data_IF_183616126756
#
_entry.id   IF_183616126756
#
_cell.length_a   1.000
_cell.length_b   1.000
_cell.length_c   1.000
_cell.angle_alpha   90.00
_cell.angle_beta   90.00
_cell.angle_gamma   90.00
#
_symmetry.space_group_name_H-M   'P 1'
#
loop_
_entity.id
_entity.type
_entity.pdbx_description
1 polymer ?
#
# COMPACT_ATOMS: atom_id res chain seq x y z
N UNK A 1 6.96 12.28 8.27
CA UNK A 1 7.84 11.93 8.48
C UNK A 1 9.25 12.45 7.24
N UNK A 2 9.30 12.73 6.24
CA UNK A 2 9.85 12.40 5.10
C UNK A 2 9.86 14.71 5.03
N UNK A 3 9.47 15.37 5.91
CA UNK A 3 9.13 16.80 5.53
C UNK A 3 8.77 17.40 4.15
N UNK A 4 8.08 16.14 3.83
CA UNK A 4 7.46 16.50 2.48
C UNK A 4 5.82 16.99 2.64
N UNK A 5 5.19 17.99 1.71
CA UNK A 5 4.01 18.58 1.87
C UNK A 5 2.97 16.99 1.76
N UNK A 6 1.89 17.23 2.71
CA UNK A 6 0.68 16.09 2.53
C UNK A 6 -0.40 16.69 1.71
N UNK A 7 -0.32 16.40 1.03
CA UNK A 7 -1.70 16.54 -0.10
C UNK A 7 -2.91 15.84 0.19
N UNK A 8 -2.47 14.75 0.51
CA UNK A 8 -3.61 13.62 1.18
C UNK A 8 -3.71 13.01 2.01
N UNK A 9 -4.75 12.46 2.63
CA UNK A 9 -4.25 11.18 4.17
C UNK A 9 -5.66 10.22 3.86
N UNK A 10 -4.70 9.22 3.78
CA UNK A 10 -5.60 7.89 3.91
C UNK A 10 -6.05 7.51 5.36
N UNK A 11 -7.24 6.67 5.54
CA UNK A 11 -7.34 6.42 6.97
C UNK A 11 -7.63 4.68 6.83
N UNK A 12 -7.17 4.22 7.65
CA UNK A 12 -7.43 2.67 8.33
C UNK A 12 -8.46 2.75 8.82
N UNK A 13 -9.61 2.06 8.57
CA UNK A 13 -10.66 1.48 9.92
C UNK A 13 -10.35 -0.03 10.82
N UNK A 14 -10.06 -0.30 11.69
CA UNK A 14 -10.03 -1.42 12.42
C UNK A 14 -11.16 -1.77 13.22
N UNK A 15 -12.00 -2.77 13.26
CA UNK A 15 -12.57 -3.44 13.69
C UNK A 15 -14.01 -3.06 13.61
N UNK A 16 -14.80 -2.66 12.46
CA UNK A 16 -15.42 -2.08 11.45
C UNK A 16 -16.43 -2.76 10.73
N UNK A 17 -17.25 -2.80 10.17
CA UNK A 17 -17.98 -3.14 8.69
C UNK A 17 -18.22 -2.14 8.02
N UNK A 18 -18.31 -2.32 6.41
CA UNK A 18 -18.91 -2.22 6.05
C UNK A 18 -20.57 -1.13 6.27
N UNK A 19 -21.48 -1.82 6.70
CA UNK A 19 -22.87 -1.57 7.18
C UNK A 19 -22.66 -0.29 8.12
N UNK A 20 -21.71 -0.46 8.92
CA UNK A 20 -21.61 0.29 9.78
C UNK A 20 -20.62 1.91 9.82
N UNK A 21 -20.25 2.11 8.62
CA UNK A 21 -19.78 2.84 7.92
C UNK A 21 -20.93 3.53 7.80
N UNK A 22 -21.79 2.81 6.50
CA UNK A 22 -22.78 3.36 5.71
C UNK A 22 -23.79 3.76 6.77
N UNK A 23 -23.93 3.62 7.78
CA UNK A 23 -24.98 3.77 9.02
C UNK A 23 -24.73 4.93 9.51
N UNK A 24 -22.87 5.15 9.38
CA UNK A 24 -22.60 6.72 9.74
C UNK A 24 -22.46 7.97 8.92
N UNK A 25 -22.80 7.42 8.04
CA UNK A 25 -23.05 8.52 6.77
C UNK A 25 -22.28 8.23 5.40
N UNK A 26 -21.30 7.41 5.66
CA UNK A 26 -20.31 7.04 4.70
C UNK A 26 -20.69 6.61 3.39
N UNK A 27 -20.01 7.39 1.94
CA UNK A 27 -20.60 6.77 0.65
C UNK A 27 -19.67 5.96 0.46
N UNK A 28 -19.94 4.51 0.20
CA UNK A 28 -19.26 3.48 -0.46
C UNK A 28 -18.82 3.60 -2.14
N UNK A 29 -17.19 3.90 -2.41
CA UNK A 29 -17.47 3.77 -3.66
C UNK A 29 -15.90 2.41 -3.66
N UNK A 30 -15.75 2.14 -4.74
CA UNK A 30 -15.25 1.14 -5.69
C UNK A 30 -16.11 -0.80 -5.44
N UNK A 31 -15.80 -1.47 -6.39
CA UNK A 31 -16.58 -2.92 -6.21
C UNK A 31 -15.63 -3.95 -6.02
N UNK A 32 -14.37 -3.46 -6.01
CA UNK A 32 -13.21 -4.74 -5.86
C UNK A 32 -12.45 -4.33 -4.25
N UNK A 33 -12.28 -2.94 -3.87
CA UNK A 33 -12.07 -2.66 -3.08
C UNK A 33 -12.66 -1.34 -1.97
N UNK A 34 -13.64 -1.93 -1.08
CA UNK A 34 -14.49 -0.82 -0.99
C UNK A 34 -13.97 0.34 0.05
N UNK A 35 -14.00 1.47 -0.91
CA UNK A 35 -13.57 2.52 0.09
C UNK A 35 -14.53 3.60 0.63
N UNK A 36 -14.64 4.29 1.21
CA UNK A 36 -15.48 5.11 1.83
C UNK A 36 -15.17 6.71 2.06
N UNK A 37 -16.00 7.32 1.65
CA UNK A 37 -16.19 8.57 1.84
C UNK A 37 -16.51 9.25 3.15
N UNK A 38 -16.09 10.11 3.62
CA UNK A 38 -15.86 10.76 5.00
C UNK A 38 -17.46 12.16 4.11
N UNK A 39 -18.22 11.90 5.29
CA UNK A 39 -19.72 12.68 4.90
C UNK A 39 -19.67 14.25 4.47
N UNK A 40 -18.58 14.91 5.14
CA UNK A 40 -18.52 16.26 4.99
C UNK A 40 -16.88 16.46 4.08
N UNK A 41 -15.94 15.81 4.74
CA UNK A 41 -14.63 16.48 4.11
C UNK A 41 -14.42 15.34 2.59
N UNK A 42 -14.60 14.49 2.72
CA UNK A 42 -14.86 13.56 1.51
C UNK A 42 -12.83 12.86 1.57
N UNK A 43 -12.43 12.48 2.65
CA UNK A 43 -11.31 11.74 2.44
C UNK A 43 -11.77 10.66 2.20
N UNK A 44 -10.70 9.58 2.13
CA UNK A 44 -11.46 8.26 2.51
C UNK A 44 -10.91 7.63 3.33
N UNK A 45 -11.59 6.61 3.98
CA UNK A 45 -11.47 5.50 4.29
C UNK A 45 -11.44 4.44 4.09
N UNK A 46 -10.59 3.39 4.37
CA UNK A 46 -10.45 1.99 3.93
C UNK A 46 -10.69 1.23 5.62
N UNK A 47 -11.28 0.24 5.65
CA UNK A 47 -11.72 -0.99 6.21
C UNK A 47 -9.82 -1.83 6.56
N UNK A 48 -9.74 -2.10 7.51
CA UNK A 48 -8.34 -2.69 7.59
C UNK A 48 -8.61 -4.06 6.64
N UNK A 49 -7.61 -5.02 6.09
CA UNK A 49 -8.15 -5.43 5.26
C UNK A 49 -7.00 -6.96 4.95
N UNK A 50 -6.76 -8.41 4.74
CA UNK A 50 -5.93 -9.09 4.58
C UNK A 50 -6.49 -9.39 2.93
N UNK A 51 -5.67 -9.73 1.79
CA UNK A 51 -5.27 -9.86 1.02
C UNK A 51 -5.25 -11.35 0.37
N UNK A 52 -5.59 -11.87 -0.03
CA UNK A 52 -4.64 -13.18 -0.33
C UNK A 52 -4.78 -14.03 -2.08
N UNK A 53 -3.57 -14.31 -2.68
CA UNK A 53 -3.65 -14.17 -3.89
C UNK A 53 -3.97 -15.68 -4.41
N UNK A 54 -5.35 -15.72 -5.23
CA UNK A 54 -6.21 -16.87 -5.32
C UNK A 54 -6.30 -17.37 -6.94
N UNK A 55 -5.44 -16.49 -7.81
CA UNK A 55 -5.32 -16.67 -9.50
C UNK A 55 -4.33 -15.56 -9.95
N UNK A 56 -4.10 -15.78 -11.01
CA UNK A 56 -3.53 -14.80 -12.00
C UNK A 56 -4.10 -13.84 -12.30
N UNK A 57 -2.92 -12.58 -12.26
CA UNK A 57 -3.37 -11.19 -12.22
C UNK A 57 -4.26 -10.38 -11.25
N UNK A 58 -4.39 -9.04 -11.63
CA UNK A 58 -5.16 -8.08 -10.63
C UNK A 58 -6.66 -8.98 -10.29
N UNK A 59 -7.57 -9.31 -11.27
CA UNK A 59 -8.91 -10.13 -10.64
C UNK A 59 -8.69 -11.47 -9.53
N UNK A 60 -7.09 -11.61 -9.15
CA UNK A 60 -7.22 -13.24 -8.69
C UNK A 60 -6.81 -12.62 -7.23
N UNK A 61 -6.91 -11.70 -6.33
CA UNK A 61 -6.99 -11.94 -5.19
C UNK A 61 -8.27 -11.29 -4.41
N UNK A 62 -8.52 -12.64 -2.94
CA UNK A 62 -9.44 -12.16 -2.51
C UNK A 62 -9.06 -11.38 -1.29
N UNK A 63 -9.91 -10.52 -0.89
CA UNK A 63 -9.95 -9.35 -0.40
C UNK A 63 -10.96 -9.93 1.09
N UNK A 64 -10.24 -10.10 2.42
CA UNK A 64 -11.22 -10.22 3.40
C UNK A 64 -11.05 -9.19 4.18
N UNK A 65 -12.06 -8.10 4.54
CA UNK A 65 -11.98 -7.33 5.49
C UNK A 65 -12.83 -7.59 6.56
N UNK A 66 -12.32 -8.19 7.42
CA UNK A 66 -13.23 -8.39 9.00
C UNK A 66 -13.19 -7.85 9.89
N UNK A 67 -14.20 -8.05 10.97
CA UNK A 67 -13.80 -7.22 12.17
C UNK A 67 -12.45 -7.42 13.05
N UNK A 68 -12.23 -8.84 12.68
CA UNK A 68 -10.60 -9.29 13.62
C UNK A 68 -9.92 -9.08 12.63
N UNK A 69 -9.58 -8.30 11.74
CA UNK A 69 -8.32 -8.03 10.59
C UNK A 69 -7.67 -6.62 11.44
N UNK A 70 -6.26 -6.93 11.92
CA UNK A 70 -5.68 -6.05 12.51
C UNK A 70 -4.56 -5.04 11.82
N UNK A 71 -4.68 -4.05 12.45
CA UNK A 71 -3.54 -2.87 11.92
C UNK A 71 -2.55 -3.35 11.22
N UNK A 72 -2.19 -4.07 12.14
CA UNK A 72 -0.78 -4.86 11.35
C UNK A 72 -0.76 -5.97 10.30
N UNK A 73 -2.18 -6.62 10.40
CA UNK A 73 -2.27 -7.28 8.97
C UNK A 73 -2.39 -6.77 8.00
N UNK A 74 -2.96 -5.26 8.05
CA UNK A 74 -3.07 -4.46 6.95
C UNK A 74 -2.27 -4.15 6.34
N UNK A 75 -0.85 -3.52 7.48
CA UNK A 75 0.40 -3.09 7.08
C UNK A 75 1.06 -3.75 6.84
N UNK A 76 1.17 -5.75 6.67
CA UNK A 76 2.00 -6.59 6.46
C UNK A 76 2.02 -6.30 4.68
N UNK A 77 0.53 -6.65 4.37
CA UNK A 77 0.61 -6.46 2.70
C UNK A 77 0.80 -5.36 1.93
N UNK A 78 0.98 -4.27 2.88
CA UNK A 78 1.64 -3.14 1.58
C UNK A 78 2.81 -3.64 1.23
N UNK A 79 3.27 -3.13 0.24
CA UNK A 79 4.45 -2.85 -0.88
C UNK A 79 5.67 -2.26 -0.01
N UNK A 80 5.90 -1.34 0.25
CA UNK A 80 7.24 -1.17 1.10
C UNK A 80 7.03 -0.53 2.79
N UNK A 81 7.78 -0.86 3.39
CA UNK A 81 8.21 -0.60 5.23
C UNK A 81 7.75 1.33 5.52
N UNK A 82 8.50 1.40 4.46
CA UNK A 82 8.01 3.30 4.45
C UNK A 82 6.84 3.92 4.24
N UNK A 83 5.96 3.13 3.71
CA UNK A 83 4.46 3.18 3.25
C UNK A 83 3.66 2.21 4.36
N UNK A 84 4.36 1.29 5.16
CA UNK A 84 3.94 0.20 6.49
C UNK A 84 3.69 1.06 7.51
N UNK A 85 3.65 2.33 8.17
CA UNK A 85 3.60 3.23 9.17
C UNK A 85 2.50 4.03 9.44
N UNK A 86 1.60 3.68 10.52
CA UNK A 86 0.45 4.42 10.55
C UNK A 86 0.36 5.28 11.66
N UNK A 87 -0.68 6.11 11.69
CA UNK A 87 -0.34 7.17 13.28
C UNK A 87 -1.71 7.24 13.78
N UNK A 88 -1.46 6.48 15.08
CA UNK A 88 -2.88 6.66 15.74
C UNK A 88 -3.14 8.18 16.02
N UNK A 89 -4.83 8.27 16.17
CA UNK A 89 -5.46 9.69 16.54
C UNK A 89 -4.65 10.62 17.54
N UNK A 90 -3.89 10.01 18.24
CA UNK A 90 -2.93 10.11 19.25
C UNK A 90 -1.98 11.34 19.34
N UNK A 91 -1.54 10.75 17.74
CA UNK A 91 -0.50 11.26 16.96
C UNK A 91 0.84 10.55 17.26
N UNK A 92 0.59 9.10 18.02
CA UNK A 92 1.65 7.87 18.42
C UNK A 92 1.82 7.36 16.32
N UNK A 93 2.65 7.21 16.20
CA UNK A 93 3.34 5.99 15.35
C UNK A 93 3.18 4.61 15.69
N UNK A 94 2.59 3.60 14.56
CA UNK A 94 2.47 2.39 14.85
C UNK A 94 3.16 1.84 13.19
N UNK A 95 4.42 1.53 14.05
CA UNK A 95 5.41 0.80 12.68
C UNK A 95 5.84 -0.39 13.41
N UNK A 96 5.10 -1.61 12.78
CA UNK A 96 5.57 -2.75 13.46
C UNK A 96 6.73 -3.38 12.11
N UNK A 97 6.78 -2.36 11.01
CA UNK A 97 7.74 -3.47 9.90
C UNK A 97 9.41 -2.17 9.93
N UNK A 98 9.27 -1.10 10.76
CA UNK A 98 10.64 -1.16 10.81
C UNK A 98 10.94 -0.12 9.65
N UNK A 99 9.28 0.93 9.02
CA UNK A 99 9.46 2.16 8.24
C UNK A 99 10.38 3.37 8.24
N UNK A 100 9.85 3.74 9.52
CA UNK A 100 11.09 4.69 10.66
C UNK A 100 12.17 4.67 10.36
N UNK A 101 12.41 3.02 10.60
CA UNK A 101 14.23 3.02 10.61
C UNK A 101 14.76 2.66 9.01
N UNK A 102 13.74 2.80 8.15
CA UNK A 102 13.91 2.90 6.76
C UNK A 102 14.19 3.79 6.43
N UNK A 103 13.24 4.96 6.62
CA UNK A 103 13.16 6.38 6.67
C UNK A 103 14.62 7.00 6.89
N UNK A 104 15.02 6.75 8.24
CA UNK A 104 16.52 7.12 8.80
C UNK A 104 17.39 6.33 7.79
N UNK A 105 17.55 5.19 7.33
CA UNK A 105 18.74 4.86 6.76
C UNK A 105 18.65 5.46 4.70
N UNK A 106 17.23 6.25 4.82
CA UNK A 106 16.91 5.88 3.51
C UNK A 106 17.31 5.01 2.30
N UNK A 107 16.25 4.07 2.84
CA UNK A 107 16.37 2.96 1.94
C UNK A 107 14.68 2.59 1.95
N UNK A 108 14.54 1.97 0.33
CA UNK A 108 12.84 1.45 -0.14
C UNK A 108 13.09 -0.09 0.33
N UNK A 109 12.33 -0.54 1.08
CA UNK A 109 12.37 -2.06 1.63
C UNK A 109 10.99 -2.43 1.51
N UNK A 110 10.67 -3.66 0.60
CA UNK A 110 9.47 -4.25 0.80
C UNK A 110 8.93 -4.76 2.39
N UNK A 111 8.29 -5.28 2.57
CA UNK A 111 7.22 -5.17 3.52
C UNK A 111 7.60 -6.84 4.22
N UNK A 112 7.35 -7.63 2.87
CA UNK A 112 6.54 -8.99 3.10
C UNK A 112 7.28 -9.47 2.06
N UNK A 113 7.88 -11.24 2.12
CA UNK A 113 7.26 -11.97 0.75
C UNK A 113 5.79 -11.59 0.32
N UNK A 114 4.70 -11.44 0.41
CA UNK A 114 3.51 -10.92 -0.01
C UNK A 114 3.85 -9.66 -1.25
N UNK A 115 4.85 -8.94 -1.14
CA UNK A 115 5.58 -8.28 -2.48
C UNK A 115 5.45 -8.47 -3.77
N UNK A 116 6.10 -9.91 -3.32
CA UNK A 116 5.75 -10.77 -5.26
C UNK A 116 4.45 -10.99 -5.39
N UNK A 117 3.00 -11.14 -4.99
CA UNK A 117 2.05 -11.61 -5.19
C UNK A 117 1.58 -10.69 -6.59
N UNK A 118 1.86 -9.16 -6.04
CA UNK A 118 1.18 -8.15 -7.11
C UNK A 118 2.80 -7.57 -8.20
N UNK A 119 3.05 -8.20 -9.08
CA UNK A 119 3.86 -7.53 -9.95
C UNK A 119 3.94 -5.61 -10.06
N UNK A 120 2.88 -5.37 -10.13
CA UNK A 120 2.92 -3.63 -10.15
C UNK A 120 3.59 -3.33 -9.46
N UNK A 121 3.74 -4.11 -8.12
CA UNK A 121 4.68 -3.35 -6.63
C UNK A 121 6.32 -3.44 -7.46
N UNK A 122 6.56 -3.80 -8.54
CA UNK A 122 8.02 -3.38 -9.08
C UNK A 122 8.57 -1.69 -9.89
N UNK A 123 6.99 -1.74 -10.32
CA UNK A 123 7.04 -0.24 -11.05
C UNK A 123 6.78 0.76 -10.37
N UNK A 124 6.11 0.55 -8.99
CA UNK A 124 6.04 0.95 -7.71
C UNK A 124 7.35 1.22 -7.17
N UNK A 125 7.73 0.45 -6.92
CA UNK A 125 9.30 0.64 -6.26
C UNK A 125 10.18 1.64 -6.73
N UNK A 126 10.61 1.20 -8.41
CA UNK A 126 11.02 2.20 -9.24
C UNK A 126 10.54 3.32 -9.16
N UNK A 127 8.96 4.17 -8.97
CA UNK A 127 8.34 5.01 -8.41
C UNK A 127 9.45 5.77 -7.62
N UNK A 128 8.66 5.35 -6.27
CA UNK A 128 9.52 5.55 -5.25
C UNK A 128 10.57 6.01 -5.18
N UNK A 129 11.86 4.98 -6.07
CA UNK A 129 13.21 5.22 -5.60
C UNK A 129 13.34 6.46 -6.56
N UNK A 130 12.85 6.96 -7.94
CA UNK A 130 12.81 8.14 -8.49
C UNK A 130 12.61 9.12 -7.66
N UNK A 131 11.41 9.23 -7.45
CA UNK A 131 10.74 10.47 -6.25
C UNK A 131 11.75 10.52 -5.01
N UNK A 132 12.24 9.44 -4.85
CA UNK A 132 12.87 10.08 -3.07
C UNK A 132 14.64 9.87 -3.61
N UNK A 133 15.03 9.63 -4.92
CA UNK A 133 16.67 10.01 -4.71
C UNK A 133 17.23 11.41 -4.75
N UNK A 134 16.39 12.09 -5.27
CA UNK A 134 16.66 13.36 -4.52
C UNK A 134 17.03 13.48 -2.75
N UNK A 135 16.62 13.01 -1.80
CA UNK A 135 16.56 12.49 -0.69
C UNK A 135 17.91 11.82 0.02
N UNK A 136 18.51 10.71 -0.89
CA UNK A 136 19.18 10.08 -0.96
C UNK A 136 18.64 9.11 -0.90
N UNK A 137 17.56 8.40 -0.96
CA UNK A 137 17.30 6.89 -1.23
C UNK A 137 18.10 5.72 -2.21
N UNK A 138 17.87 4.63 -1.43
CA UNK A 138 17.99 3.66 -2.58
C UNK A 138 17.36 2.56 -2.14
N UNK A 139 17.40 1.65 -3.18
CA UNK A 139 16.57 0.12 -3.14
C UNK A 139 17.50 -0.63 -2.00
N UNK A 140 17.19 -1.17 -0.94
CA UNK A 140 17.40 -2.29 -0.37
C UNK A 140 18.12 -3.37 -1.06
N UNK A 141 19.10 -4.06 -0.52
CA UNK A 141 19.73 -4.98 -1.70
C UNK A 141 18.64 -6.40 -1.59
N UNK A 142 18.31 -6.85 -0.77
CA UNK A 142 17.46 -7.94 -0.86
C UNK A 142 16.09 -7.67 -0.91
N UNK A 143 15.48 -6.30 -1.68
CA UNK A 143 14.51 -6.20 -2.00
C UNK A 143 14.79 -5.76 -3.98
N UNK A 144 16.26 -5.45 -4.05
CA UNK A 144 16.70 -5.65 -5.31
C UNK A 144 16.78 -6.73 -6.21
N UNK A 145 17.25 -7.61 -5.29
CA UNK A 145 17.32 -9.11 -5.32
C UNK A 145 15.48 -9.45 -5.92
N UNK A 146 14.68 -9.21 -4.88
CA UNK A 146 13.22 -9.67 -5.16
C UNK A 146 12.84 -8.58 -6.54
N UNK A 147 12.49 -7.79 -6.70
CA UNK A 147 12.72 -7.04 -7.87
C UNK A 147 13.13 -7.81 -9.04
N UNK A 148 14.36 -8.39 -9.31
CA UNK A 148 14.81 -8.95 -9.90
C UNK A 148 14.45 -10.42 -10.70
N UNK A 149 14.07 -11.04 -9.46
CA UNK A 149 13.18 -12.13 -9.50
C UNK A 149 12.14 -12.32 -9.86
N UNK A 150 11.21 -11.51 -9.94
CA UNK A 150 9.73 -10.63 -9.63
C UNK A 150 9.64 -10.01 -11.83
N UNK A 151 10.69 -9.91 -11.99
CA UNK A 151 11.24 -9.22 -13.41
C UNK A 151 11.84 -10.49 -14.09
N UNK A 152 12.24 -11.29 -14.21
CA UNK A 152 12.30 -12.69 -14.81
C UNK A 152 11.12 -13.49 -14.83
N UNK A 153 10.18 -13.74 -13.61
CA UNK A 153 9.35 -14.72 -13.87
C UNK A 153 8.38 -14.23 -14.70
N UNK A 154 8.08 -13.09 -15.39
CA UNK A 154 7.56 -12.80 -16.87
C UNK A 154 6.10 -12.57 -16.08
N UNK A 155 5.65 -12.89 -15.07
CA UNK A 155 4.42 -11.79 -14.41
C UNK A 155 4.00 -10.57 -15.04
N UNK A 156 4.93 -9.60 -15.23
CA UNK A 156 4.98 -8.13 -15.88
C UNK A 156 4.32 -8.13 -16.79
N UNK A 157 4.25 -8.96 -17.90
CA UNK A 157 4.09 -8.95 -19.00
C UNK A 157 2.22 -9.00 -19.12
N UNK A 158 1.43 -9.77 -17.94
CA UNK A 158 0.22 -9.97 -17.36
C UNK A 158 -0.05 -8.15 -16.83
N UNK A 159 0.42 -7.39 -16.76
CA UNK A 159 -0.36 -6.46 -16.25
C UNK A 159 -0.79 -5.92 -17.32
N UNK A 160 -2.21 -5.22 -16.84
CA UNK A 160 -3.15 -4.45 -17.33
C UNK A 160 -2.49 -2.91 -18.12
N UNK A 161 -2.52 -2.55 -19.15
CA UNK A 161 -1.51 -1.44 -19.34
C UNK A 161 -2.08 -0.03 -19.09
N UNK A 162 -3.45 0.39 -18.18
CA UNK A 162 -3.82 1.10 -17.58
C UNK A 162 -2.78 1.21 -16.57
N UNK A 163 -2.65 0.01 -15.67
CA UNK A 163 -1.79 0.12 -14.55
C UNK A 163 -0.33 0.50 -14.65
N UNK A 164 0.16 -0.11 -15.92
CA UNK A 164 1.19 0.48 -15.98
C UNK A 164 1.39 1.72 -16.46
N UNK A 165 0.37 2.37 -17.11
CA UNK A 165 0.70 3.85 -17.45
C UNK A 165 0.45 4.51 -16.37
N UNK A 166 -0.47 4.03 -15.29
CA UNK A 166 -0.77 5.05 -13.96
C UNK A 166 0.37 5.11 -13.22
N UNK A 167 1.42 3.92 -13.09
CA UNK A 167 2.41 4.26 -12.45
C UNK A 167 3.64 4.94 -12.87
N UNK A 168 3.47 4.77 -13.99
CA UNK A 168 4.45 5.48 -15.12
C UNK A 168 4.56 7.01 -15.62
N UNK A 169 3.01 7.51 -15.18
CA UNK A 169 2.83 8.89 -15.31
C UNK A 169 2.80 9.66 -13.53
N UNK A 170 2.69 8.50 -12.46
CA UNK A 170 2.93 9.58 -11.12
C UNK A 170 4.85 9.66 -11.05
N UNK A 171 5.27 9.03 -11.71
CA UNK A 171 7.03 8.67 -12.17
C UNK A 171 7.31 9.87 -12.65
N UNK A 172 6.68 10.70 -13.87
CA UNK A 172 6.81 11.52 -14.19
C UNK A 172 6.83 13.50 -13.81
#
# INVERSE_FOLDING_TARGET
LLGLTVHERDYVVVGSTPEALVALGYTQVGKDFPVFLHPTSKEEYALARTERKSGQGYKGFQVHATQDVTLEDDLLRRDLTINAIAQASDGQFIDPYGGQRDIQAKLIRHVSEAFSEDPLRVLRAARFAAHLNHLGFSIATETKALLVTITHSGELATLAKERIWQETHKAL
#
